data_IF_636558178959
#
_entry.id   IF_636558178959
#
_cell.length_a   1.000
_cell.length_b   1.000
_cell.length_c   1.000
_cell.angle_alpha   90.00
_cell.angle_beta   90.00
_cell.angle_gamma   90.00
#
_symmetry.space_group_name_H-M   'P 1'
#
loop_
_entity.id
_entity.type
_entity.pdbx_description
1 polymer ?
#
# COMPACT_ATOMS: atom_id res chain seq x y z
N UNK A 1 3.73 6.24 -5.20
CA UNK A 1 2.83 7.33 -4.47
C UNK A 1 2.03 6.72 -3.21
N UNK A 2 2.06 7.61 -2.37
CA UNK A 2 1.41 7.25 -1.28
C UNK A 2 0.40 8.32 -0.67
N UNK A 3 -0.58 7.84 -0.18
CA UNK A 3 -2.35 8.71 -0.09
C UNK A 3 -2.36 8.48 1.46
N UNK A 4 -2.29 9.86 1.98
CA UNK A 4 -3.01 9.63 2.96
C UNK A 4 -4.25 9.95 3.71
N UNK A 5 -4.76 9.28 4.63
CA UNK A 5 -6.38 8.61 4.78
C UNK A 5 -6.51 10.06 5.78
N UNK A 6 -8.17 9.98 5.95
CA UNK A 6 -8.53 11.19 6.63
C UNK A 6 -8.79 10.56 7.94
N UNK A 7 -8.61 10.75 9.18
CA UNK A 7 -8.32 9.77 10.36
C UNK A 7 -7.29 9.47 10.80
N UNK A 8 -7.51 9.03 11.93
CA UNK A 8 -6.23 8.15 12.71
C UNK A 8 -6.61 6.13 12.79
N UNK A 9 -5.98 5.72 12.50
CA UNK A 9 -5.80 4.36 12.90
C UNK A 9 -4.59 4.07 13.71
N UNK A 10 -5.47 3.68 15.37
CA UNK A 10 -4.49 3.07 16.43
C UNK A 10 -4.06 1.84 15.92
N UNK A 11 -2.52 1.80 15.32
CA UNK A 11 -2.03 0.65 15.33
C UNK A 11 -1.99 -0.42 16.69
N UNK A 12 -1.75 -0.47 17.84
CA UNK A 12 -1.91 -1.53 19.11
C UNK A 12 -3.37 -2.01 18.63
N UNK A 13 -4.55 -1.37 17.80
CA UNK A 13 -5.92 -1.71 17.73
C UNK A 13 -5.60 -2.87 16.57
N UNK A 14 -5.46 -2.00 15.68
CA UNK A 14 -5.21 -3.07 14.71
C UNK A 14 -4.27 -4.34 14.81
N UNK A 15 -3.36 -4.21 15.52
CA UNK A 15 -3.06 -5.90 15.82
C UNK A 15 -3.51 -6.51 17.06
N UNK A 16 -4.35 -5.70 17.92
CA UNK A 16 -5.10 -6.75 18.47
C UNK A 16 -6.15 -7.56 18.08
N UNK A 17 -6.86 -6.54 17.04
CA UNK A 17 -7.56 -7.37 16.08
C UNK A 17 -7.18 -8.27 15.02
N UNK A 18 -5.62 -8.24 14.80
CA UNK A 18 -5.65 -9.18 13.71
C UNK A 18 -5.07 -10.25 14.45
N UNK A 19 -4.64 -10.42 16.08
CA UNK A 19 -4.28 -11.33 16.95
C UNK A 19 -5.09 -11.78 17.12
N UNK A 20 -6.66 -11.47 17.35
CA UNK A 20 -8.00 -12.14 17.97
C UNK A 20 -8.86 -12.81 16.34
N UNK A 21 -8.09 -12.11 15.17
CA UNK A 21 -8.94 -13.07 13.82
C UNK A 21 -7.40 -14.81 14.00
N UNK A 22 -6.50 -14.23 14.24
CA UNK A 22 -5.61 -15.37 14.25
C UNK A 22 -5.52 -16.93 14.61
N UNK A 23 -6.20 -16.60 16.02
CA UNK A 23 -6.17 -17.33 16.77
C UNK A 23 -7.09 -18.80 16.08
N UNK A 24 -7.61 -18.98 14.69
CA UNK A 24 -8.14 -19.79 14.21
C UNK A 24 -7.25 -19.74 13.29
N UNK A 25 -6.18 -19.62 12.70
CA UNK A 25 -5.35 -20.24 11.28
C UNK A 25 -4.15 -20.33 12.19
N UNK A 26 -3.85 -21.57 11.38
CA UNK A 26 -2.74 -22.21 12.04
C UNK A 26 -1.01 -21.76 11.50
N UNK A 27 -0.39 -21.90 12.53
CA UNK A 27 0.51 -21.26 12.05
C UNK A 27 1.76 -22.02 10.98
N UNK A 28 1.68 -21.01 9.81
CA UNK A 28 3.06 -21.69 8.48
C UNK A 28 3.84 -20.82 8.72
N UNK A 29 4.98 -21.48 7.94
CA UNK A 29 5.67 -20.73 7.96
C UNK A 29 5.74 -19.36 7.17
N UNK A 30 6.58 -18.47 7.37
CA UNK A 30 6.50 -16.92 6.45
C UNK A 30 7.27 -17.35 5.71
N UNK A 31 6.65 -17.25 4.24
CA UNK A 31 7.01 -17.67 2.51
C UNK A 31 7.45 -16.48 2.13
N UNK A 32 8.28 -15.63 1.96
CA UNK A 32 8.34 -14.70 0.33
C UNK A 32 7.82 -15.39 -0.74
N UNK A 33 6.32 -14.51 -1.61
CA UNK A 33 5.89 -15.03 -2.40
C UNK A 33 7.00 -15.58 -3.94
N UNK A 34 6.80 -16.37 -4.03
CA UNK A 34 7.74 -16.97 -5.22
C UNK A 34 7.46 -15.66 -6.55
N UNK A 35 6.22 -15.40 -7.00
CA UNK A 35 5.68 -14.55 -7.41
C UNK A 35 6.24 -12.85 -7.27
N UNK A 36 6.45 -12.85 -6.20
CA UNK A 36 6.75 -11.35 -6.05
C UNK A 36 8.62 -11.30 -6.55
N UNK A 37 8.94 -12.37 -5.79
CA UNK A 37 10.76 -12.17 -5.96
C UNK A 37 10.78 -12.49 -7.64
N UNK A 38 10.14 -13.27 -8.51
CA UNK A 38 10.28 -13.10 -9.99
C UNK A 38 9.82 -11.99 -10.48
N UNK A 39 8.84 -11.17 -9.84
CA UNK A 39 8.66 -9.58 -10.37
C UNK A 39 9.50 -8.70 -10.23
N UNK A 40 9.93 -8.75 -8.94
CA UNK A 40 11.16 -7.92 -8.80
C UNK A 40 12.53 -8.47 -9.10
N UNK A 41 12.82 -9.54 -9.64
CA UNK A 41 13.78 -9.63 -10.54
C UNK A 41 13.99 -9.27 -12.29
N UNK A 42 12.65 -9.32 -12.35
CA UNK A 42 12.58 -9.18 -13.84
C UNK A 42 12.26 -7.88 -14.08
N UNK A 43 12.10 -7.06 -12.91
CA UNK A 43 12.12 -5.87 -13.12
C UNK A 43 9.98 -5.24 -13.86
N UNK A 44 9.50 -6.39 -13.66
CA UNK A 44 8.14 -6.74 -14.12
C UNK A 44 7.21 -5.40 -13.34
N UNK A 45 6.53 -3.91 -13.36
CA UNK A 45 6.05 -3.69 -12.27
C UNK A 45 4.33 -4.22 -12.43
N UNK A 46 4.15 -4.61 -13.35
CA UNK A 46 2.85 -5.03 -13.81
C UNK A 46 2.32 -6.07 -12.41
N UNK A 47 3.63 -7.09 -12.77
CA UNK A 47 3.35 -8.38 -11.74
C UNK A 47 4.16 -8.05 -10.62
N UNK A 48 4.70 -7.03 -10.34
CA UNK A 48 4.97 -6.62 -9.03
C UNK A 48 3.66 -6.00 -8.50
N UNK A 49 2.86 -5.33 -9.10
CA UNK A 49 1.63 -4.67 -8.86
C UNK A 49 0.46 -6.03 -8.12
N UNK A 50 0.27 -7.07 -8.85
CA UNK A 50 -0.67 -7.88 -8.45
C UNK A 50 -0.22 -8.71 -7.41
N UNK A 51 1.34 -8.75 -7.60
CA UNK A 51 2.13 -9.13 -6.09
C UNK A 51 1.90 -8.47 -5.03
N UNK A 52 1.72 -7.33 -4.87
CA UNK A 52 1.58 -6.36 -3.50
C UNK A 52 0.42 -7.56 -2.44
N UNK A 53 0.80 -7.23 -1.18
CA UNK A 53 -0.13 -8.07 -0.31
C UNK A 53 0.72 -6.94 1.36
N UNK A 54 -0.51 -7.56 2.47
CA UNK A 54 -0.14 -7.01 3.26
C UNK A 54 -1.17 -7.62 4.36
N UNK A 55 -0.51 -8.95 5.46
CA UNK A 55 -1.93 -9.57 6.53
C UNK A 55 -2.39 -8.46 7.41
N UNK A 56 -2.14 -7.37 7.52
CA UNK A 56 -3.10 -6.76 8.48
C UNK A 56 -3.72 -5.57 7.21
N UNK A 57 -4.20 -5.68 6.19
CA UNK A 57 -4.82 -5.20 5.08
C UNK A 57 -6.29 -5.15 5.48
N UNK A 58 -6.59 -6.32 5.39
CA UNK A 58 -8.20 -7.06 5.69
C UNK A 58 -8.57 -6.18 7.18
N UNK A 59 -7.98 -6.42 8.10
CA UNK A 59 -8.27 -5.98 9.74
C UNK A 59 -8.60 -4.40 9.62
N UNK A 60 -7.41 -3.86 9.01
CA UNK A 60 -7.17 -2.00 8.55
C UNK A 60 -8.50 -1.38 8.09
N UNK A 61 -9.05 -2.64 6.86
CA UNK A 61 -10.48 -2.21 6.43
C UNK A 61 -11.35 -2.04 7.08
N UNK A 62 -11.24 -3.54 7.96
CA UNK A 62 -12.43 -4.15 8.86
C UNK A 62 -12.68 -3.08 9.90
N UNK A 63 -11.41 -2.32 10.58
CA UNK A 63 -11.62 -0.97 11.66
C UNK A 63 -12.14 0.23 10.96
N UNK A 64 -11.21 0.54 9.38
CA UNK A 64 -11.19 1.60 9.06
C UNK A 64 -11.84 1.49 7.47
N UNK A 65 -13.46 1.29 6.97
CA UNK A 65 -14.16 1.12 5.72
C UNK A 65 -13.65 1.89 4.71
N UNK A 66 -13.50 3.07 5.17
CA UNK A 66 -13.58 4.52 4.49
C UNK A 66 -11.81 3.93 3.34
N UNK A 67 -10.56 2.84 3.94
CA UNK A 67 -9.66 2.53 3.47
C UNK A 67 -9.55 1.75 1.85
N UNK A 68 -11.08 0.78 1.84
CA UNK A 68 -11.36 0.27 0.91
C UNK A 68 -11.82 0.90 -0.42
N UNK A 69 -12.68 2.09 -0.07
CA UNK A 69 -12.60 2.99 -0.86
C UNK A 69 -11.66 3.91 -1.60
N UNK A 70 -10.68 4.08 -0.54
CA UNK A 70 -9.53 4.81 -1.44
C UNK A 70 -8.73 4.10 -2.32
N UNK A 71 -8.13 2.58 -1.60
CA UNK A 71 -7.32 1.68 -2.25
C UNK A 71 -8.54 1.33 -3.90
N UNK A 72 -9.74 0.91 -3.47
CA UNK A 72 -10.25 0.63 -5.13
C UNK A 72 -10.46 2.06 -6.18
N UNK A 73 -10.39 3.46 -5.42
CA UNK A 73 -10.26 4.59 -6.34
C UNK A 73 -9.03 4.66 -7.54
N UNK A 74 -8.07 4.05 -6.11
CA UNK A 74 -6.46 4.57 -7.10
C UNK A 74 -6.32 3.45 -7.97
N UNK A 75 -6.93 2.19 -7.93
CA UNK A 75 -6.89 1.27 -8.94
C UNK A 75 -8.07 1.38 -9.78
N UNK A 76 -9.44 1.72 -9.88
CA UNK A 76 -10.12 2.60 -10.56
C UNK A 76 -9.26 3.71 -11.67
N UNK A 77 -8.73 4.53 -11.04
CA UNK A 77 -7.73 5.63 -11.67
C UNK A 77 -6.28 5.47 -12.46
N UNK A 78 -6.17 3.94 -12.13
CA UNK A 78 -5.19 3.57 -13.24
C UNK A 78 -4.01 2.85 -12.60
N UNK A 79 -4.13 3.05 -11.11
CA UNK A 79 -2.83 2.35 -9.79
C UNK A 79 -2.87 1.01 -10.53
N UNK A 80 -1.27 0.55 -10.77
CA UNK A 80 -0.87 -1.24 -11.19
C UNK A 80 -0.93 -1.63 -10.15
N UNK A 81 -0.96 -1.27 -8.64
CA UNK A 81 -1.40 -1.92 -7.56
C UNK A 81 -1.86 -1.23 -6.60
N UNK A 82 -2.06 -1.37 -5.39
CA UNK A 82 -2.35 -0.54 -4.41
C UNK A 82 -2.46 -1.75 -3.11
N UNK A 83 -1.92 -1.34 -2.02
CA UNK A 83 -2.00 -1.60 -0.56
C UNK A 83 -2.03 -1.22 0.87
N UNK A 84 -2.42 -0.98 2.09
CA UNK A 84 -2.21 -0.43 3.46
C UNK A 84 -0.69 -0.82 3.60
N UNK A 85 -0.04 0.39 3.89
CA UNK A 85 1.16 0.13 4.12
C UNK A 85 0.89 0.22 5.77
N UNK A 86 2.06 -1.14 6.42
CA UNK A 86 1.68 -1.67 7.92
C UNK A 86 0.25 -1.74 8.06
N UNK A 87 -0.17 -0.95 9.22
CA UNK A 87 -0.92 -1.11 10.04
C UNK A 87 -2.51 0.70 9.28
N UNK A 88 -1.65 0.53 8.58
CA UNK A 88 -2.62 1.81 7.72
C UNK A 88 -2.62 2.98 9.15
N UNK A 89 -3.51 4.00 8.30
CA UNK A 89 -4.43 4.42 7.42
C UNK A 89 -3.39 4.78 6.45
N UNK A 90 -2.45 4.40 6.19
CA UNK A 90 -1.19 4.90 4.78
C UNK A 90 -1.96 3.64 3.71
N UNK A 91 -2.02 4.33 2.52
CA UNK A 91 -2.34 3.49 1.73
C UNK A 91 -1.06 3.83 0.56
N UNK A 92 -0.59 2.69 -0.14
CA UNK A 92 0.20 2.71 -1.40
C UNK A 92 -0.03 2.45 -2.68
N UNK A 93 -0.16 3.12 -3.52
CA UNK A 93 -0.14 2.82 -4.72
C UNK A 93 1.24 2.54 -5.80
N UNK A 94 1.27 1.53 -6.81
CA UNK A 94 2.29 1.52 -7.27
C UNK A 94 1.92 1.97 -8.63
N UNK A 95 3.03 2.61 -9.41
CA UNK A 95 3.06 3.07 -10.86
C UNK A 95 4.02 3.12 -11.46
N UNK A 96 3.26 3.25 -12.90
CA UNK A 96 4.78 2.59 -14.21
C UNK A 96 5.93 3.89 -14.20
N UNK A 97 5.43 5.27 -13.54
CA UNK A 97 6.65 6.18 -14.12
C UNK A 97 6.07 7.23 -13.61
N UNK A 98 6.92 8.17 -13.23
CA UNK A 98 7.11 9.47 -12.62
C UNK A 98 5.58 10.22 -13.00
N UNK A 99 5.62 10.40 -14.33
CA UNK A 99 4.45 11.07 -14.62
C UNK A 99 2.87 10.48 -14.72
N UNK A 100 2.84 9.24 -14.80
CA UNK A 100 1.92 8.23 -13.99
C UNK A 100 1.82 8.37 -12.25
N UNK A 101 2.40 8.48 -11.87
CA UNK A 101 2.20 9.16 -10.38
C UNK A 101 1.97 10.53 -10.20
N UNK A 102 2.54 11.32 -10.97
CA UNK A 102 1.47 12.56 -11.06
C UNK A 102 0.08 12.98 -11.55
N UNK A 103 -0.33 12.13 -12.58
CA UNK A 103 -1.60 12.17 -12.95
C UNK A 103 -2.01 11.28 -12.01
N UNK A 104 -2.14 10.36 -11.38
CA UNK A 104 -2.56 9.81 -10.48
C UNK A 104 -2.90 10.76 -9.07
N UNK A 105 -2.04 11.33 -8.61
CA UNK A 105 -2.19 12.10 -7.57
C UNK A 105 -3.38 13.04 -7.67
N UNK A 106 -3.43 13.50 -8.78
CA UNK A 106 -4.13 14.96 -9.50
C UNK A 106 -5.58 14.14 -9.17
N UNK A 107 -5.54 13.15 -9.74
CA UNK A 107 -7.18 12.30 -9.94
C UNK A 107 -7.46 12.23 -8.81
N UNK A 108 -6.73 11.42 -7.89
CA UNK A 108 -7.15 10.79 -6.50
C UNK A 108 -6.85 11.90 -5.17
N UNK A 109 -6.38 12.76 -5.67
CA UNK A 109 -6.87 14.10 -4.82
C UNK A 109 -7.87 14.63 -5.22
N UNK A 110 -8.51 14.94 -6.72
CA UNK A 110 -9.45 15.73 -6.85
C UNK A 110 -10.83 14.59 -6.86
N UNK A 111 -10.74 13.22 -6.43
CA UNK A 111 -11.71 12.24 -6.47
C UNK A 111 -12.55 12.68 -3.95
N UNK A 112 -11.47 13.31 -3.67
CA UNK A 112 -11.39 13.43 -2.07
C UNK A 112 -11.31 11.82 -1.70
N UNK A 113 -11.23 11.37 -1.55
CA UNK A 113 -10.59 10.13 -0.86
C UNK A 113 -9.27 9.95 0.11
N UNK A 114 -8.64 10.73 0.02
CA UNK A 114 -7.53 11.23 0.84
C UNK A 114 -7.47 12.16 1.19
N UNK A 115 -6.52 12.78 2.40
CA UNK A 115 -6.48 14.18 2.79
C UNK A 115 -5.30 14.72 2.12
N UNK A 116 -4.12 13.77 1.83
CA UNK A 116 -3.33 13.88 0.83
C UNK A 116 -2.52 12.99 0.48
N UNK A 117 -1.94 13.48 -0.77
CA UNK A 117 -0.73 12.47 -1.62
C UNK A 117 0.37 12.71 -1.53
N UNK A 118 1.49 11.64 -1.64
CA UNK A 118 2.65 12.28 -1.65
C UNK A 118 3.37 11.10 -2.73
N UNK A 119 4.02 11.59 -3.75
CA UNK A 119 4.49 10.99 -4.55
C UNK A 119 6.45 10.58 -4.74
N UNK A 120 6.48 9.29 -4.35
CA UNK A 120 8.17 8.72 -3.91
C UNK A 120 8.05 7.89 -5.29
N UNK A 121 9.44 7.92 -5.08
CA UNK A 121 10.43 6.77 -6.08
C UNK A 121 11.37 5.77 -5.72
N UNK A 122 11.90 4.81 -5.57
CA UNK A 122 13.00 4.14 -5.15
C UNK A 122 13.87 3.68 -6.21
N UNK A 123 15.05 2.50 -6.09
CA UNK A 123 15.48 3.07 -4.95
C UNK A 123 15.85 4.49 -4.75
N UNK A 124 15.82 4.63 -3.51
CA UNK A 124 16.47 6.00 -2.61
C UNK A 124 18.07 6.08 -2.98
N UNK A 125 18.70 7.39 -3.36
CA UNK A 125 19.55 7.29 -3.65
C UNK A 125 20.58 8.16 -2.17
N UNK A 126 21.16 7.86 -1.11
CA UNK A 126 21.57 8.10 0.01
C UNK A 126 22.85 8.41 -0.46
N UNK A 127 23.18 10.17 -0.63
CA UNK A 127 24.19 10.68 -0.49
C UNK A 127 24.97 11.01 1.26
N UNK A 128 26.17 10.13 0.91
CA UNK A 128 27.01 10.47 2.29
C UNK A 128 27.56 11.47 1.99
N UNK A 129 27.09 12.50 2.47
CA UNK A 129 28.29 14.15 2.69
C UNK A 129 29.45 13.46 3.95
N UNK A 130 30.32 13.13 3.14
CA UNK A 130 31.87 13.32 4.08
C UNK A 130 32.29 14.70 4.07
N UNK A 131 31.48 15.46 5.45
CA UNK A 131 32.02 16.86 5.59
C UNK A 131 32.97 16.71 7.10
#
# INVERSE_FOLDING_TARGET
MIALAEGELSTPHVYREFDRLQVARPSGALEIPTELLQALRAGDCVQLGSALSNDLEGVAVSVMPVLSKTLQAGLDLGAIGAMISGSGPTCVFLTRSHDHSVNLAASLSGAGVCRSVRIASGPAVTSISNG
#
